data_IF_523588834721
#
_entry.id   IF_523588834721
#
_cell.length_a   1.000
_cell.length_b   1.000
_cell.length_c   1.000
_cell.angle_alpha   90.00
_cell.angle_beta   90.00
_cell.angle_gamma   90.00
#
_symmetry.space_group_name_H-M   'P 1'
#
loop_
_entity.id
_entity.type
_entity.pdbx_description
1 polymer ?
#
# COMPACT_ATOMS: atom_id res chain seq x y z
N UNK A 1 0.85 -17.93 -28.27
CA UNK A 1 1.32 -17.66 -26.82
C UNK A 1 1.40 -16.42 -26.57
N UNK A 2 1.63 -15.74 -24.80
CA UNK A 2 1.76 -14.33 -25.05
C UNK A 2 3.10 -13.62 -24.98
N UNK A 3 3.12 -12.68 -25.47
CA UNK A 3 4.53 -12.08 -25.42
C UNK A 3 4.09 -10.73 -24.11
N UNK A 4 5.42 -10.49 -23.38
CA UNK A 4 5.01 -9.63 -22.37
C UNK A 4 5.95 -8.54 -22.45
N UNK A 5 6.02 -6.79 -22.41
CA UNK A 5 6.82 -6.06 -22.46
C UNK A 5 6.35 -5.01 -21.18
N UNK A 6 6.98 -4.38 -20.21
CA UNK A 6 6.68 -3.98 -19.36
C UNK A 6 7.91 -2.79 -19.45
N UNK A 7 7.40 -1.62 -19.21
CA UNK A 7 7.74 -0.16 -19.28
C UNK A 7 7.82 0.24 -17.86
N UNK A 8 8.72 -0.07 -16.64
CA UNK A 8 8.75 0.31 -15.29
C UNK A 8 8.92 1.29 -14.97
N UNK A 9 7.71 2.33 -14.64
CA UNK A 9 8.28 3.88 -13.86
C UNK A 9 7.72 3.08 -12.55
N UNK A 10 6.86 2.85 -11.79
CA UNK A 10 6.64 2.83 -10.29
C UNK A 10 7.68 2.23 -9.94
N UNK A 11 8.84 3.09 -8.95
CA UNK A 11 10.23 2.62 -8.57
C UNK A 11 9.82 1.30 -7.62
N UNK A 12 10.58 0.42 -7.76
CA UNK A 12 11.08 -0.86 -7.28
C UNK A 12 11.14 -1.14 -6.32
N UNK A 13 10.62 -2.02 -5.14
CA UNK A 13 10.84 -1.45 -3.67
C UNK A 13 10.54 -0.59 -2.52
N UNK A 14 9.07 0.47 -3.41
CA UNK A 14 8.94 1.35 -2.75
C UNK A 14 7.52 1.39 -1.93
N UNK A 15 7.02 -0.01 -1.81
CA UNK A 15 5.83 0.13 -0.80
C UNK A 15 4.39 0.25 -2.03
N UNK A 16 4.84 0.24 -3.12
CA UNK A 16 3.66 1.05 -3.80
C UNK A 16 3.05 0.15 -4.92
N UNK A 17 2.76 -1.56 -4.90
CA UNK A 17 2.11 -2.12 -4.98
C UNK A 17 2.64 -2.35 -6.29
N UNK A 18 3.55 -1.67 -6.84
CA UNK A 18 4.06 -2.15 -8.37
C UNK A 18 4.70 -3.37 -8.83
N UNK A 19 4.79 -3.98 -8.46
CA UNK A 19 4.85 -5.50 -8.79
C UNK A 19 3.67 -6.28 -8.95
N UNK A 20 2.65 -6.38 -7.98
CA UNK A 20 1.54 -6.31 -7.96
C UNK A 20 0.27 -5.89 -9.03
N UNK A 21 0.95 -4.67 -9.15
CA UNK A 21 -0.03 -3.85 -10.46
C UNK A 21 0.45 -4.70 -11.78
N UNK A 22 1.45 -5.36 -12.18
CA UNK A 22 1.83 -5.60 -13.17
C UNK A 22 1.47 -7.18 -13.46
N UNK A 23 1.70 -7.75 -11.89
CA UNK A 23 0.53 -9.08 -12.08
C UNK A 23 -0.67 -8.60 -12.42
N UNK A 24 -1.80 -7.74 -12.15
CA UNK A 24 -2.73 -8.22 -11.58
C UNK A 24 -2.95 -7.38 -12.95
N UNK A 25 -2.69 -6.72 -14.33
CA UNK A 25 -2.45 -6.23 -15.39
C UNK A 25 -2.20 -7.20 -16.38
N UNK A 26 -1.58 -8.06 -16.48
CA UNK A 26 -0.89 -9.39 -16.81
C UNK A 26 -2.03 -10.44 -16.89
N UNK A 27 -2.69 -10.44 -15.58
CA UNK A 27 -3.57 -11.57 -15.85
C UNK A 27 -5.18 -11.00 -16.42
N UNK A 28 -5.61 -9.76 -16.44
CA UNK A 28 -6.57 -8.88 -16.78
C UNK A 28 -6.33 -8.97 -18.17
N UNK A 29 -4.71 -8.81 -18.86
CA UNK A 29 -4.89 -9.11 -20.14
C UNK A 29 -4.77 -10.19 -20.77
N UNK A 30 -4.32 -11.32 -19.82
CA UNK A 30 -4.74 -12.30 -20.35
C UNK A 30 -6.64 -12.84 -20.53
N UNK A 31 -6.70 -12.20 -19.76
CA UNK A 31 -8.18 -12.56 -19.73
C UNK A 31 -9.01 -12.25 -20.59
N UNK A 32 -8.51 -10.57 -21.35
CA UNK A 32 -9.32 -9.89 -22.18
C UNK A 32 -9.00 -10.31 -23.80
N UNK A 33 -7.79 -10.72 -23.91
CA UNK A 33 -7.25 -12.02 -25.24
C UNK A 33 -7.81 -13.32 -25.18
N UNK A 34 -8.51 -13.82 -24.08
CA UNK A 34 -8.81 -15.04 -23.97
C UNK A 34 -10.69 -14.89 -24.11
N UNK A 35 -11.10 -13.50 -24.93
CA UNK A 35 -12.36 -13.19 -25.16
C UNK A 35 -13.64 -13.47 -23.66
N UNK A 36 -12.55 -13.13 -22.44
CA UNK A 36 -13.08 -12.75 -20.67
C UNK A 36 -14.33 -13.79 -20.19
N UNK A 37 -12.83 -15.04 -20.73
CA UNK A 37 -13.16 -16.01 -20.06
C UNK A 37 -13.93 -16.29 -18.52
N UNK A 38 -13.30 -15.03 -17.93
CA UNK A 38 -13.71 -14.94 -16.04
C UNK A 38 -14.31 -13.50 -16.07
N UNK A 39 -15.05 -13.35 -14.99
CA UNK A 39 -15.14 -12.58 -14.47
C UNK A 39 -14.58 -11.64 -13.63
N UNK A 40 -14.63 -10.37 -13.58
CA UNK A 40 -13.75 -9.55 -12.49
C UNK A 40 -13.26 -9.97 -11.32
N UNK A 41 -14.58 -10.46 -10.75
CA UNK A 41 -15.22 -11.19 -9.24
C UNK A 41 -13.86 -12.29 -8.94
N UNK A 42 -14.00 -13.45 -10.27
CA UNK A 42 -13.36 -14.58 -10.59
C UNK A 42 -11.43 -14.10 -10.43
N UNK A 43 -11.18 -13.47 -11.20
CA UNK A 43 -9.27 -12.57 -11.43
C UNK A 43 -9.41 -12.04 -10.06
N UNK A 44 -10.07 -11.54 -9.48
CA UNK A 44 -9.68 -10.84 -8.28
C UNK A 44 -9.43 -12.31 -7.11
N UNK A 45 -10.77 -13.02 -6.83
CA UNK A 45 -10.43 -14.09 -6.21
C UNK A 45 -8.82 -15.22 -6.46
N UNK A 46 -8.93 -15.46 -7.73
CA UNK A 46 -7.52 -15.83 -8.28
C UNK A 46 -6.17 -15.07 -8.32
N UNK A 47 -6.00 -14.28 -7.91
CA UNK A 47 -5.01 -13.23 -8.36
C UNK A 47 -4.30 -13.50 -6.28
N UNK A 48 -5.41 -13.49 -5.57
CA UNK A 48 -4.83 -13.38 -3.94
C UNK A 48 -4.18 -14.30 -3.70
N UNK A 49 -3.96 -16.02 -4.85
CA UNK A 49 -3.52 -17.16 -4.77
C UNK A 49 -1.87 -16.69 -4.78
N UNK A 50 -2.04 -15.64 -6.10
CA UNK A 50 -0.40 -15.16 -6.33
C UNK A 50 0.32 -14.17 -5.79
N UNK A 51 -0.40 -13.16 -5.25
CA UNK A 51 -0.10 -12.01 -4.05
C UNK A 51 -1.20 -11.87 -3.57
N UNK A 52 -0.80 -11.09 -2.23
CA UNK A 52 -1.70 -10.60 -1.46
C UNK A 52 -2.26 -9.54 -1.74
N UNK A 53 -1.09 -8.79 -2.47
CA UNK A 53 -1.84 -7.02 -2.83
C UNK A 53 -2.87 -6.88 -4.10
N UNK A 54 -2.36 -8.12 -5.00
CA UNK A 54 -2.79 -8.16 -6.29
C UNK A 54 -4.51 -8.25 -6.25
N UNK A 55 -5.12 -8.40 -6.01
CA UNK A 55 -6.75 -8.30 -5.58
C UNK A 55 -7.17 -6.80 -5.65
N UNK A 56 -6.37 -6.19 -4.56
CA UNK A 56 -6.24 -4.58 -4.93
C UNK A 56 -6.12 -3.73 -6.40
N UNK A 57 -5.72 -4.55 -6.86
CA UNK A 57 -5.72 -3.75 -8.71
C UNK A 57 -7.05 -4.07 -9.40
N UNK A 58 -8.18 -4.81 -8.92
CA UNK A 58 -9.18 -5.17 -9.43
C UNK A 58 -10.16 -3.97 -8.38
N UNK A 59 -9.77 -2.94 -7.55
CA UNK A 59 -10.86 -2.28 -6.77
C UNK A 59 -10.80 -0.65 -7.56
N UNK A 60 -11.37 -0.37 -6.95
CA UNK A 60 -12.38 0.70 -7.87
C UNK A 60 -11.71 2.24 -6.87
N UNK A 61 -10.26 2.20 -6.68
CA UNK A 61 -9.22 3.48 -6.56
C UNK A 61 -9.15 3.48 -4.79
N UNK A 62 -9.73 3.32 -4.26
CA UNK A 62 -10.19 3.16 -2.54
C UNK A 62 -10.64 1.89 -1.67
N UNK A 63 -9.98 0.80 -0.99
CA UNK A 63 -10.51 -0.15 -0.35
C UNK A 63 -10.03 -0.41 1.09
N UNK A 64 -10.82 -0.92 1.53
CA UNK A 64 -10.20 -1.74 2.83
C UNK A 64 -10.22 -3.11 2.88
N UNK A 65 -9.24 -3.64 3.25
CA UNK A 65 -8.22 -4.59 2.81
C UNK A 65 -7.66 -5.34 3.91
N UNK A 66 -8.43 -6.85 4.24
CA UNK A 66 -8.61 -7.05 5.51
C UNK A 66 -8.14 -8.84 4.99
N UNK A 67 -7.78 -9.62 6.08
CA UNK A 67 -7.17 -11.11 5.81
C UNK A 67 -5.60 -10.75 5.57
N UNK A 68 -4.63 -10.99 4.97
CA UNK A 68 -2.94 -11.08 4.79
C UNK A 68 -2.83 -9.74 3.57
N UNK A 69 -4.51 -8.98 3.55
CA UNK A 69 -4.42 -7.77 2.25
C UNK A 69 -5.66 -8.48 1.10
N UNK A 70 -5.53 -10.08 0.99
CA UNK A 70 -6.49 -10.46 -0.31
C UNK A 70 -7.89 -10.00 -0.30
N UNK A 71 -8.40 -9.83 1.04
CA UNK A 71 -9.54 -9.49 0.87
C UNK A 71 -10.57 -8.56 0.84
N UNK A 72 -10.86 -7.90 -0.35
CA UNK A 72 -10.40 -6.26 -1.10
C UNK A 72 -12.21 -6.15 -0.70
N UNK A 73 -12.38 -4.79 -0.17
CA UNK A 73 -14.27 -4.70 -0.46
C UNK A 73 -13.72 -2.77 -0.43
N UNK A 74 -14.16 -2.46 -1.91
CA UNK A 74 -14.66 -1.56 -2.01
C UNK A 74 -15.06 -0.24 -1.20
N UNK A 75 -14.39 1.03 -1.19
CA UNK A 75 -14.68 2.04 -0.15
C UNK A 75 -14.94 3.18 -1.31
N UNK A 76 -15.99 4.48 -0.46
CA UNK A 76 -15.50 5.41 -1.00
C UNK A 76 -14.18 6.49 -0.73
N UNK A 77 -13.78 6.75 -1.61
CA UNK A 77 -12.38 7.91 -1.60
C UNK A 77 -13.01 8.26 -0.08
N UNK A 78 -11.72 8.12 0.80
CA UNK A 78 -12.22 8.93 1.78
C UNK A 78 -11.35 10.38 1.75
N UNK A 79 -10.42 10.45 0.56
CA UNK A 79 -10.28 11.86 0.37
C UNK A 79 -11.02 12.46 -0.62
N UNK A 80 -11.64 13.46 -0.13
CA UNK A 80 -12.14 14.58 -0.82
C UNK A 80 -11.82 15.49 -1.95
N UNK A 81 -10.59 15.45 -1.71
CA UNK A 81 -9.77 16.17 -2.46
C UNK A 81 -8.43 16.21 -2.34
N UNK A 82 -7.96 17.13 -4.02
CA UNK A 82 -6.98 16.78 -4.04
C UNK A 82 -5.65 16.67 -3.51
N UNK A 83 -5.51 15.90 -2.52
CA UNK A 83 -3.93 15.55 -1.51
C UNK A 83 -2.50 16.13 -2.18
N UNK A 84 -1.84 16.72 -2.63
CA UNK A 84 -0.81 16.85 -2.71
C UNK A 84 0.25 16.05 -1.96
N UNK A 85 0.40 14.81 -2.70
CA UNK A 85 1.87 13.88 -2.32
C UNK A 85 3.30 13.82 -2.49
N UNK A 86 4.09 13.81 -1.98
CA UNK A 86 5.24 14.15 -1.90
C UNK A 86 6.22 12.63 -1.38
N UNK A 87 6.64 11.57 -2.69
CA UNK A 87 7.08 10.62 -2.78
C UNK A 87 8.71 10.47 -2.70
N UNK A 88 9.30 9.81 -1.52
CA UNK A 88 10.61 10.12 -1.28
C UNK A 88 10.71 8.30 -1.34
N UNK A 89 11.82 7.91 -1.86
CA UNK A 89 12.28 6.73 -2.09
C UNK A 89 14.08 6.56 -1.51
N UNK A 90 14.29 6.41 -0.64
CA UNK A 90 15.67 6.21 -0.12
C UNK A 90 16.32 5.20 -1.04
N UNK A 91 17.33 5.06 -1.41
CA UNK A 91 18.43 4.20 -2.08
C UNK A 91 18.15 2.62 -1.56
N UNK A 92 18.57 2.87 -0.31
CA UNK A 92 18.20 1.48 0.92
C UNK A 92 17.34 0.81 0.03
N UNK A 93 17.05 0.13 0.54
CA UNK A 93 15.94 -1.60 0.63
C UNK A 93 15.72 -2.35 1.70
N UNK A 94 14.40 -1.91 2.33
CA UNK A 94 14.26 -2.77 3.64
C UNK A 94 13.62 -3.77 3.46
N UNK A 95 13.92 -4.93 4.07
CA UNK A 95 13.72 -6.65 3.38
C UNK A 95 12.09 -6.37 4.35
N UNK A 96 10.78 -6.53 3.64
CA UNK A 96 9.68 -6.98 4.14
C UNK A 96 9.80 -8.21 4.59
N UNK A 97 10.10 -9.14 4.48
CA UNK A 97 10.20 -10.23 5.55
C UNK A 97 10.79 -10.75 6.89
N UNK A 98 11.92 -9.52 6.57
CA UNK A 98 12.79 -8.98 8.00
C UNK A 98 12.32 -8.33 8.78
N UNK A 99 11.68 -7.47 8.47
CA UNK A 99 10.36 -6.17 8.82
C UNK A 99 9.15 -7.19 9.99
N UNK A 100 8.58 -7.96 8.75
CA UNK A 100 7.63 -9.17 9.46
C UNK A 100 8.08 -10.03 10.59
N UNK A 101 9.13 -10.33 10.31
CA UNK A 101 9.75 -11.54 10.98
C UNK A 101 10.10 -10.81 12.62
N UNK A 102 10.41 -9.28 12.65
CA UNK A 102 10.36 -8.46 13.92
C UNK A 102 9.03 -8.10 14.60
N UNK A 103 8.19 -8.25 13.66
CA UNK A 103 6.48 -7.09 13.93
C UNK A 103 5.98 -8.09 14.99
N UNK A 104 5.81 -7.73 16.16
CA UNK A 104 5.15 -8.06 17.67
C UNK A 104 3.87 -7.61 17.66
N UNK A 105 3.11 -8.33 17.55
CA UNK A 105 1.35 -8.59 17.46
C UNK A 105 1.12 -7.77 18.74
N UNK A 106 2.00 -8.04 20.22
CA UNK A 106 1.16 -7.21 21.09
C UNK A 106 1.68 -5.55 21.52
N UNK A 107 2.35 -5.25 20.51
CA UNK A 107 2.72 -3.92 20.01
C UNK A 107 2.28 -2.95 19.11
N UNK A 108 1.40 -3.37 18.33
CA UNK A 108 0.48 -3.16 17.68
C UNK A 108 -0.28 -2.18 18.05
N UNK A 109 -0.84 -0.76 17.29
CA UNK A 109 -1.87 -0.06 17.39
C UNK A 109 -3.11 -1.02 17.88
N UNK A 110 -3.98 -0.99 19.24
CA UNK A 110 -5.19 -1.51 18.84
C UNK A 110 -5.88 -0.70 18.44
N UNK A 111 -5.96 0.30 17.76
CA UNK A 111 -7.01 1.50 17.48
C UNK A 111 -7.90 0.69 16.13
N UNK A 112 -9.01 0.64 16.23
CA UNK A 112 -10.22 -0.07 15.19
C UNK A 112 -9.90 0.56 13.76
N UNK A 113 -9.29 -0.06 12.86
CA UNK A 113 -9.06 0.68 11.54
C UNK A 113 -9.95 1.42 11.05
N UNK A 114 -11.66 1.26 11.55
CA UNK A 114 -12.72 2.03 10.95
C UNK A 114 -12.70 2.75 11.29
N UNK A 115 -12.14 3.42 13.00
CA UNK A 115 -12.21 4.73 13.67
C UNK A 115 -11.34 5.60 12.56
N UNK A 116 -10.76 5.30 12.27
CA UNK A 116 -9.33 5.61 11.50
C UNK A 116 -10.17 6.43 9.86
N UNK A 117 -10.59 5.59 9.36
CA UNK A 117 -11.40 5.90 8.22
C UNK A 117 -11.82 6.81 8.38
N UNK A 118 -13.20 6.52 9.15
CA UNK A 118 -14.11 7.52 9.47
C UNK A 118 -13.84 8.93 10.44
N UNK A 119 -12.64 9.12 10.81
CA UNK A 119 -11.65 10.33 10.70
C UNK A 119 -10.70 10.61 9.69
N UNK A 120 -10.41 10.02 8.56
CA UNK A 120 -10.22 10.52 7.62
C UNK A 120 -10.90 10.95 6.89
N UNK A 121 -12.30 10.34 6.76
CA UNK A 121 -13.71 10.88 5.50
C UNK A 121 -13.82 11.90 6.57
N UNK A 122 -14.00 12.40 7.71
CA UNK A 122 -14.60 13.46 8.80
C UNK A 122 -13.66 14.62 8.81
N UNK A 123 -12.66 14.51 8.55
CA UNK A 123 -11.49 15.69 9.10
C UNK A 123 -10.18 15.43 7.97
N UNK A 124 -10.22 14.78 7.53
CA UNK A 124 -9.54 14.64 5.96
C UNK A 124 -7.60 14.08 7.18
N UNK A 125 -6.57 14.10 6.05
CA UNK A 125 -5.35 13.51 6.54
C UNK A 125 -4.70 14.04 7.66
N UNK A 126 -4.44 13.47 8.66
CA UNK A 126 -3.37 14.08 9.69
C UNK A 126 -2.68 13.07 10.14
N UNK A 127 -1.10 13.21 11.17
CA UNK A 127 0.02 12.41 11.37
C UNK A 127 -1.21 11.07 12.23
N UNK A 128 -2.17 11.68 12.98
CA UNK A 128 -2.72 10.83 14.16
C UNK A 128 -2.99 9.92 13.39
N UNK A 129 -4.03 9.81 12.56
CA UNK A 129 -4.61 8.87 11.22
C UNK A 129 -3.75 7.96 10.60
N UNK A 130 -2.38 8.71 10.13
CA UNK A 130 -1.44 7.51 9.38
C UNK A 130 -0.59 6.67 10.25
N UNK A 131 -1.17 5.74 10.34
CA UNK A 131 -0.68 4.29 11.11
C UNK A 131 -0.03 3.40 10.27
N UNK A 132 0.89 3.02 10.94
CA UNK A 132 1.36 2.05 10.39
C UNK A 132 2.21 0.88 10.88
N UNK A 133 2.10 0.16 11.64
CA UNK A 133 2.50 -0.81 12.59
C UNK A 133 4.00 -1.41 12.23
N UNK A 134 4.00 -1.53 10.66
CA UNK A 134 5.13 -2.25 10.27
C UNK A 134 6.44 -1.00 10.45
N UNK A 135 6.31 -0.17 10.90
CA UNK A 135 7.08 1.26 11.08
C UNK A 135 7.73 0.71 11.84
N UNK A 136 7.89 0.57 13.48
CA UNK A 136 8.66 0.53 14.51
C UNK A 136 9.45 -1.06 13.69
N UNK A 137 9.35 -2.16 13.70
CA UNK A 137 9.82 -3.42 13.01
C UNK A 137 10.60 -2.73 11.86
N UNK A 138 10.87 -2.24 11.09
CA UNK A 138 11.16 -1.51 9.98
C UNK A 138 12.57 -0.19 10.48
N UNK A 139 12.33 0.58 11.52
CA UNK A 139 13.00 0.86 12.15
C UNK A 139 14.34 0.38 13.13
N UNK A 140 13.68 -0.57 13.27
CA UNK A 140 14.76 -2.18 14.00
C UNK A 140 15.57 -2.50 12.97
N UNK A 141 14.79 -2.77 12.05
CA UNK A 141 15.94 -3.59 10.51
C UNK A 141 16.61 -2.66 9.83
N UNK A 142 15.95 -1.21 9.56
CA UNK A 142 17.20 -0.35 9.04
C UNK A 142 16.58 1.03 9.97
N UNK A 143 17.74 1.34 11.12
CA UNK A 143 17.52 2.83 11.42
C UNK A 143 17.16 4.02 10.72
N UNK A 144 18.59 4.22 9.54
CA UNK A 144 18.49 5.23 8.62
C UNK A 144 16.67 5.61 8.44
N UNK A 145 15.72 5.15 8.09
CA UNK A 145 14.67 4.97 7.68
C UNK A 145 14.13 6.08 8.95
N UNK A 146 14.25 6.02 10.21
CA UNK A 146 13.92 6.77 11.12
C UNK A 146 14.43 8.54 11.17
N UNK A 147 15.53 8.36 11.43
CA UNK A 147 16.13 9.29 10.65
C UNK A 147 15.97 10.18 9.76
N UNK A 148 15.51 9.66 8.91
CA UNK A 148 14.96 10.10 6.88
C UNK A 148 13.82 11.12 7.66
N UNK A 149 12.62 10.05 8.53
CA UNK A 149 11.43 10.30 8.77
C UNK A 149 11.40 11.79 9.59
N UNK A 150 12.40 11.65 10.57
CA UNK A 150 12.44 12.68 11.33
C UNK A 150 13.00 13.96 10.68
N UNK A 151 14.01 14.35 9.63
CA UNK A 151 14.45 14.92 9.00
C UNK A 151 13.49 15.57 7.95
N UNK A 152 12.48 15.07 7.35
CA UNK A 152 11.57 14.91 6.63
C UNK A 152 10.78 16.05 7.84
N UNK A 153 10.18 15.35 8.52
CA UNK A 153 9.53 16.22 9.36
C UNK A 153 9.87 17.45 10.02
N UNK A 154 10.80 17.53 10.13
CA UNK A 154 11.71 18.44 10.72
C UNK A 154 11.49 19.78 9.45
N UNK A 155 12.53 19.33 8.31
CA UNK A 155 12.00 20.18 7.28
C UNK A 155 11.06 20.79 6.69
N UNK A 156 10.36 20.43 7.05
CA UNK A 156 8.79 20.47 6.60
C UNK A 156 7.94 21.82 7.48
N UNK A 157 8.51 22.37 8.47
CA UNK A 157 8.60 23.12 9.23
C UNK A 157 6.74 23.41 9.48
N UNK A 158 6.68 22.43 9.41
CA UNK A 158 4.70 22.43 9.42
C UNK A 158 3.71 22.52 8.35
N UNK A 159 4.57 22.27 7.42
CA UNK A 159 3.80 22.52 6.11
C UNK A 159 3.38 21.08 5.77
N UNK A 160 3.90 20.07 6.36
CA UNK A 160 3.06 18.43 5.82
C UNK A 160 2.25 18.42 6.95
N UNK A 161 0.80 17.58 6.53
CA UNK A 161 0.23 17.46 7.57
C UNK A 161 0.35 15.92 8.18
N UNK A 162 1.65 15.50 7.11
CA UNK A 162 2.05 13.82 7.69
C UNK A 162 3.00 13.44 6.88
N UNK A 163 3.93 12.69 7.53
CA UNK A 163 4.98 11.85 7.48
C UNK A 163 4.50 10.72 7.64
N UNK A 164 5.08 9.54 6.79
CA UNK A 164 4.00 8.59 6.72
C UNK A 164 4.60 7.37 5.90
N UNK A 165 5.10 6.32 6.72
CA UNK A 165 6.06 4.87 5.57
C UNK A 165 5.45 4.15 4.84
N UNK A 166 5.36 3.92 3.56
CA UNK A 166 4.46 3.24 2.70
C UNK A 166 4.98 1.70 2.49
N UNK A 167 6.11 1.54 2.53
CA UNK A 167 7.02 0.55 2.68
C UNK A 167 8.46 0.64 2.77
#
# INVERSE_FOLDING_TARGET
FFQVHLDKKVPTGAGLGGGSSNAATALWAANHFSGHAASEKELQEWSGEIGSDIPFFFSHGAAYCTGRGEVVEDIPSPILSELPIVLIKPQEACSTAEVYKRLRLDRTNGIDPLILLRKISDHGISQEVCINDLEPPAFDVLPSLERLKQRIADAGRGQYKAVFMSG
#
